data_IF_753007139584
#
_entry.id   IF_753007139584
#
_cell.length_a   1.000
_cell.length_b   1.000
_cell.length_c   1.000
_cell.angle_alpha   90.00
_cell.angle_beta   90.00
_cell.angle_gamma   90.00
#
_symmetry.space_group_name_H-M   'P 1'
#
loop_
_entity.id
_entity.type
_entity.pdbx_description
1 polymer ?
#
# COMPACT_ATOMS: atom_id res chain seq x y z
N UNK A 1 -37.73 73.69 62.19
CA UNK A 1 -36.41 72.92 61.81
C UNK A 1 -37.45 71.93 61.54
N UNK A 2 -37.73 71.71 59.72
CA UNK A 2 -37.43 71.27 58.39
C UNK A 2 -37.78 71.63 57.43
N UNK A 3 -36.39 72.16 56.46
CA UNK A 3 -37.09 72.60 55.17
C UNK A 3 -37.55 71.81 54.59
N UNK A 4 -38.25 71.95 53.11
CA UNK A 4 -39.50 71.41 52.29
C UNK A 4 -38.34 70.73 51.03
N UNK A 5 -38.86 69.39 50.71
CA UNK A 5 -38.58 68.38 49.87
C UNK A 5 -37.48 68.83 48.83
N UNK A 6 -36.69 68.26 48.70
CA UNK A 6 -35.45 68.18 47.08
C UNK A 6 -36.36 67.49 46.16
N UNK A 7 -36.29 68.85 45.01
CA UNK A 7 -37.30 67.36 43.87
C UNK A 7 -36.33 66.65 43.24
N UNK A 8 -36.97 65.26 42.95
CA UNK A 8 -36.68 64.30 42.41
C UNK A 8 -36.10 64.56 41.26
N UNK A 9 -34.05 64.06 41.21
CA UNK A 9 -33.71 63.89 39.67
C UNK A 9 -34.38 63.21 38.90
N UNK A 10 -35.13 63.71 37.72
CA UNK A 10 -35.82 63.05 36.65
C UNK A 10 -34.71 62.32 36.19
N UNK A 11 -34.91 61.00 35.56
CA UNK A 11 -33.95 60.18 34.89
C UNK A 11 -33.32 60.71 33.48
N UNK A 12 -31.88 60.82 33.43
CA UNK A 12 -31.58 61.76 32.22
C UNK A 12 -32.00 60.31 31.36
N UNK A 13 -32.80 60.68 30.32
CA UNK A 13 -33.25 59.64 29.28
C UNK A 13 -32.00 60.70 28.28
N UNK A 14 -30.75 59.27 28.26
CA UNK A 14 -29.90 59.95 27.30
C UNK A 14 -30.51 59.30 25.63
N UNK A 15 -30.78 60.41 24.54
CA UNK A 15 -31.32 59.56 23.62
C UNK A 15 -30.92 58.84 23.00
N UNK A 16 -31.59 57.94 22.36
CA UNK A 16 -31.14 56.53 21.79
C UNK A 16 -30.44 57.04 20.49
N UNK A 17 -30.09 56.13 19.96
CA UNK A 17 -29.30 56.09 18.38
C UNK A 17 -30.38 56.36 17.52
N UNK A 18 -29.65 57.38 16.56
CA UNK A 18 -30.96 57.00 15.22
C UNK A 18 -31.16 56.10 14.58
N UNK A 19 -32.30 55.72 14.14
CA UNK A 19 -32.70 54.52 13.54
C UNK A 19 -31.76 54.68 12.01
N UNK A 20 -31.60 55.90 11.49
CA UNK A 20 -30.58 55.60 10.29
C UNK A 20 -29.19 54.84 10.48
N UNK A 21 -28.69 55.36 11.72
CA UNK A 21 -27.17 55.59 12.35
C UNK A 21 -27.28 53.69 12.25
N UNK A 22 -27.85 52.85 13.02
CA UNK A 22 -28.62 51.82 13.45
C UNK A 22 -28.51 51.11 12.05
N UNK A 23 -29.25 51.97 11.16
CA UNK A 23 -29.34 51.00 9.54
C UNK A 23 -27.95 50.56 9.08
N UNK A 24 -27.49 51.64 9.00
CA UNK A 24 -25.91 52.30 8.20
C UNK A 24 -25.27 51.18 8.49
N UNK A 25 -25.00 50.90 10.12
CA UNK A 25 -23.90 50.16 10.81
C UNK A 25 -24.09 48.68 10.38
N UNK A 26 -25.72 48.47 10.28
CA UNK A 26 -26.27 46.81 10.01
C UNK A 26 -25.87 46.16 8.30
N UNK A 27 -26.07 47.14 7.47
CA UNK A 27 -25.42 47.23 6.11
C UNK A 27 -24.23 46.82 6.44
N UNK A 28 -23.24 48.12 6.62
CA UNK A 28 -21.78 47.79 6.79
C UNK A 28 -21.34 46.05 7.44
N UNK A 29 -21.91 45.56 8.44
CA UNK A 29 -21.73 44.40 9.09
C UNK A 29 -21.70 43.35 8.04
N UNK A 30 -23.29 43.28 7.11
CA UNK A 30 -23.61 42.05 6.46
C UNK A 30 -22.70 42.35 5.23
N UNK A 31 -22.30 43.46 4.50
CA UNK A 31 -21.38 43.94 3.95
C UNK A 31 -19.94 42.97 4.19
N UNK A 32 -19.58 43.44 5.14
CA UNK A 32 -18.32 42.63 5.96
C UNK A 32 -18.17 41.31 5.76
N UNK A 33 -19.69 40.62 6.51
CA UNK A 33 -19.90 39.33 6.43
C UNK A 33 -19.97 38.67 5.37
N UNK A 34 -20.32 38.79 3.90
CA UNK A 34 -20.35 38.67 2.89
C UNK A 34 -18.67 38.55 2.38
N UNK A 35 -17.93 39.49 2.48
CA UNK A 35 -16.31 39.63 1.81
C UNK A 35 -15.63 38.33 2.12
N UNK A 36 -16.08 38.25 4.03
CA UNK A 36 -15.39 37.22 4.58
C UNK A 36 -16.02 35.86 4.20
N UNK A 37 -16.87 35.50 3.53
CA UNK A 37 -17.60 34.19 3.12
C UNK A 37 -17.24 33.76 1.70
N UNK A 38 -17.26 35.18 0.86
CA UNK A 38 -16.78 35.07 -0.48
C UNK A 38 -15.38 34.75 -0.36
N UNK A 39 -14.35 35.34 0.67
CA UNK A 39 -13.20 35.15 0.51
C UNK A 39 -13.04 33.76 1.00
N UNK A 40 -13.74 33.19 1.77
CA UNK A 40 -13.55 31.57 2.44
C UNK A 40 -13.84 30.80 1.12
N UNK A 41 -14.95 31.01 0.06
CA UNK A 41 -15.43 30.22 -0.86
C UNK A 41 -14.17 30.51 -2.31
N UNK A 42 -13.75 31.22 -2.07
CA UNK A 42 -12.23 31.83 -2.99
C UNK A 42 -11.06 30.83 -3.04
N UNK A 43 -10.86 30.72 -1.60
CA UNK A 43 -9.56 30.08 -0.70
C UNK A 43 -10.18 28.46 -1.00
N UNK A 44 -11.33 28.07 -0.75
CA UNK A 44 -11.80 26.54 -0.71
C UNK A 44 -11.41 26.50 -2.48
N UNK A 45 -12.01 26.87 -3.39
CA UNK A 45 -11.65 26.93 -5.16
C UNK A 45 -10.30 27.25 -5.38
N UNK A 46 -9.66 27.62 -4.23
CA UNK A 46 -8.22 27.32 -4.63
C UNK A 46 -7.40 26.59 -4.39
N UNK A 47 -7.70 26.09 -3.38
CA UNK A 47 -7.33 24.83 -2.41
C UNK A 47 -7.26 23.81 -3.21
N UNK A 48 -8.91 23.18 -4.07
CA UNK A 48 -9.51 22.27 -4.48
C UNK A 48 -8.94 22.46 -5.83
N UNK A 49 -8.08 23.07 -6.33
CA UNK A 49 -7.69 23.73 -7.90
C UNK A 49 -5.94 23.58 -7.78
N UNK A 50 -5.52 23.52 -6.31
CA UNK A 50 -4.47 23.30 -6.24
C UNK A 50 -4.48 21.65 -6.57
N UNK A 51 -5.25 20.62 -5.33
CA UNK A 51 -5.54 19.58 -5.48
C UNK A 51 -5.41 18.86 -7.22
N UNK A 52 -6.12 19.36 -7.92
CA UNK A 52 -6.27 18.89 -8.99
C UNK A 52 -5.27 19.25 -9.86
N UNK A 53 -4.37 19.96 -9.90
CA UNK A 53 -3.22 20.64 -10.48
C UNK A 53 -2.01 19.48 -10.26
N UNK A 54 -2.20 18.98 -8.76
CA UNK A 54 -1.26 18.44 -8.19
C UNK A 54 -1.22 16.61 -8.81
N UNK A 55 -2.46 16.22 -8.79
CA UNK A 55 -3.39 14.92 -9.34
C UNK A 55 -3.24 14.92 -10.53
N UNK A 56 -3.15 15.86 -11.38
CA UNK A 56 -2.84 15.70 -12.83
C UNK A 56 -1.10 15.84 -13.59
N UNK A 57 -0.42 16.15 -12.27
CA UNK A 57 1.15 16.31 -12.48
C UNK A 57 1.26 14.88 -12.10
N UNK A 58 0.68 14.02 -11.25
CA UNK A 58 1.51 12.93 -10.76
C UNK A 58 0.71 12.17 -12.04
N UNK A 59 -0.37 12.29 -12.57
CA UNK A 59 -1.20 11.24 -13.41
C UNK A 59 -0.28 11.40 -14.70
N UNK A 60 0.22 12.38 -15.16
CA UNK A 60 1.16 12.79 -16.29
C UNK A 60 2.55 12.43 -16.14
N UNK A 61 2.96 12.01 -15.07
CA UNK A 61 4.69 12.01 -14.80
C UNK A 61 4.30 10.09 -14.55
N UNK A 62 2.80 9.51 -15.02
CA UNK A 62 2.76 8.03 -14.36
C UNK A 62 2.81 7.45 -16.16
N UNK A 63 1.53 8.59 -16.79
CA UNK A 63 1.88 8.49 -18.11
C UNK A 63 2.59 8.73 -19.08
N UNK A 64 3.88 9.28 -18.59
CA UNK A 64 4.82 9.90 -19.19
C UNK A 64 6.07 8.60 -19.17
N UNK A 65 5.89 7.63 -17.89
CA UNK A 65 6.78 6.59 -17.59
C UNK A 65 6.25 5.69 -18.67
N UNK A 66 4.91 5.06 -18.59
CA UNK A 66 4.51 4.32 -19.50
C UNK A 66 5.07 4.89 -21.16
N UNK A 67 4.80 6.30 -21.81
CA UNK A 67 5.03 6.06 -22.62
C UNK A 67 6.44 7.00 -23.24
N UNK A 68 7.43 7.11 -22.22
CA UNK A 68 8.53 7.62 -22.71
C UNK A 68 9.57 6.25 -23.04
N UNK A 69 9.22 5.14 -23.56
CA UNK A 69 9.21 4.26 -24.17
C UNK A 69 8.00 3.46 -24.82
N UNK A 70 7.78 4.13 -25.69
CA UNK A 70 7.18 3.44 -27.02
C UNK A 70 8.17 2.81 -28.18
N UNK A 71 9.36 2.16 -27.87
CA UNK A 71 10.04 1.99 -28.19
C UNK A 71 10.88 0.87 -26.98
N UNK A 72 10.56 0.77 -25.89
CA UNK A 72 10.97 -0.07 -25.10
C UNK A 72 10.00 -0.58 -24.18
N UNK A 73 9.19 -2.14 -24.36
CA UNK A 73 8.42 -2.18 -22.89
C UNK A 73 8.97 -1.96 -21.45
N UNK A 74 7.67 -1.21 -20.85
CA UNK A 74 7.99 -0.49 -19.56
C UNK A 74 9.01 -1.59 -18.89
N UNK A 75 9.73 -1.13 -18.25
CA UNK A 75 10.72 -1.84 -17.26
C UNK A 75 9.77 -2.83 -16.60
N UNK A 76 9.66 -4.13 -16.71
CA UNK A 76 8.89 -5.44 -16.36
C UNK A 76 9.37 -5.38 -14.81
N UNK A 77 8.68 -4.56 -13.72
CA UNK A 77 8.80 -4.06 -12.38
C UNK A 77 8.64 -5.58 -11.85
N UNK A 78 8.79 -5.89 -10.52
CA UNK A 78 8.41 -7.30 -10.28
C UNK A 78 7.01 -8.13 -9.90
N UNK A 79 6.14 -6.65 -9.60
CA UNK A 79 4.77 -6.51 -9.51
C UNK A 79 4.33 -6.92 -10.72
N UNK A 80 4.47 -6.45 -11.83
CA UNK A 80 3.96 -6.27 -13.22
C UNK A 80 4.73 -7.96 -14.17
N UNK A 81 5.26 -7.97 -13.78
CA UNK A 81 5.57 -9.80 -14.10
C UNK A 81 5.18 -10.63 -13.49
N UNK A 82 4.76 -10.31 -12.19
CA UNK A 82 3.73 -11.45 -11.43
C UNK A 82 2.25 -11.35 -12.31
N UNK A 83 1.85 -10.01 -12.19
CA UNK A 83 0.63 -9.82 -12.61
C UNK A 83 0.09 -10.40 -14.15
N UNK A 84 1.68 -10.39 -14.92
CA UNK A 84 1.53 -11.03 -16.40
C UNK A 84 1.42 -12.22 -16.06
N UNK A 85 2.51 -13.38 -15.61
CA UNK A 85 2.46 -14.36 -15.40
C UNK A 85 0.87 -15.09 -14.65
N UNK A 86 0.38 -14.59 -13.42
CA UNK A 86 -0.95 -15.02 -12.88
C UNK A 86 -1.81 -14.88 -13.81
N UNK A 87 -1.61 -13.71 -15.19
CA UNK A 87 -2.50 -13.72 -15.60
C UNK A 87 -4.14 -14.26 -15.59
N UNK A 88 -3.55 -15.73 -16.34
CA UNK A 88 -4.35 -16.86 -16.33
C UNK A 88 -4.89 -17.61 -15.33
N UNK A 89 -4.24 -17.53 -13.69
CA UNK A 89 -4.78 -18.19 -12.89
C UNK A 89 -5.95 -17.59 -11.73
N UNK A 90 -6.35 -18.36 -11.45
CA UNK A 90 -7.21 -18.21 -10.45
C UNK A 90 -6.53 -17.64 -9.09
N UNK A 91 -6.75 -16.86 -8.51
CA UNK A 91 -6.17 -15.68 -7.39
C UNK A 91 -6.24 -17.18 -6.52
N UNK A 92 -7.35 -18.01 -6.01
CA UNK A 92 -7.62 -18.85 -5.03
C UNK A 92 -6.82 -20.13 -5.21
N UNK A 93 -6.80 -20.98 -6.57
CA UNK A 93 -5.76 -21.94 -6.44
C UNK A 93 -4.30 -21.39 -6.88
N UNK A 94 -4.07 -19.98 -7.00
CA UNK A 94 -2.31 -20.20 -6.95
C UNK A 94 -2.18 -19.73 -5.21
N UNK A 95 -2.87 -19.10 -4.36
CA UNK A 95 -3.32 -19.11 -3.03
C UNK A 95 -3.03 -20.20 -2.40
N UNK A 96 -3.41 -21.27 -2.65
CA UNK A 96 -4.24 -22.77 -2.02
C UNK A 96 -2.85 -23.52 -2.57
N UNK A 97 -2.16 -23.26 -3.94
CA UNK A 97 -1.10 -23.81 -4.04
C UNK A 97 0.32 -23.41 -3.63
N UNK A 98 0.90 -22.08 -3.24
CA UNK A 98 1.64 -21.48 -2.51
C UNK A 98 1.35 -21.97 -1.10
N UNK A 99 0.23 -21.86 -0.41
CA UNK A 99 0.06 -22.05 1.20
C UNK A 99 0.62 -23.75 1.24
N UNK A 100 0.28 -24.47 0.17
CA UNK A 100 0.46 -25.87 0.58
C UNK A 100 1.78 -25.79 -0.29
N UNK A 101 2.75 -25.21 -0.74
CA UNK A 101 3.95 -25.32 -1.08
C UNK A 101 4.59 -24.80 -0.07
N UNK A 102 4.49 -23.82 0.86
CA UNK A 102 5.19 -23.56 2.05
C UNK A 102 5.46 -24.22 3.21
N UNK A 103 3.54 -25.03 3.25
CA UNK A 103 3.39 -25.99 4.38
C UNK A 103 4.43 -26.98 4.10
N UNK A 104 4.47 -27.63 2.73
CA UNK A 104 5.33 -28.05 2.91
C UNK A 104 6.91 -28.76 2.65
N UNK A 105 7.45 -27.47 2.45
CA UNK A 105 8.62 -27.21 3.11
C UNK A 105 9.34 -26.83 4.06
N UNK A 106 7.97 -26.45 5.21
CA UNK A 106 8.35 -26.29 6.61
C UNK A 106 8.04 -28.04 7.06
N UNK A 107 7.48 -28.30 6.94
CA UNK A 107 7.72 -30.09 7.20
C UNK A 107 8.77 -30.64 6.77
N UNK A 108 9.30 -30.54 5.36
CA UNK A 108 10.30 -30.97 4.73
C UNK A 108 11.72 -30.74 6.14
N UNK A 109 11.52 -29.74 6.28
CA UNK A 109 12.69 -28.69 7.15
C UNK A 109 12.81 -29.56 8.62
N UNK A 110 11.78 -29.55 9.27
CA UNK A 110 11.19 -30.01 10.57
C UNK A 110 11.68 -31.42 10.32
N UNK A 111 11.13 -32.03 9.93
CA UNK A 111 11.49 -33.43 9.53
C UNK A 111 12.96 -34.00 9.62
N UNK A 112 13.90 -33.11 8.82
CA UNK A 112 14.81 -33.19 8.65
C UNK A 112 16.05 -32.90 9.32
N UNK A 113 15.34 -31.89 10.16
CA UNK A 113 16.24 -31.04 11.53
C UNK A 113 16.05 -32.27 12.66
N UNK A 114 14.89 -33.17 13.19
CA UNK A 114 14.01 -33.40 13.88
C UNK A 114 15.27 -34.69 14.09
N UNK A 115 15.54 -35.18 12.90
CA UNK A 115 16.50 -36.22 13.07
C UNK A 115 17.69 -36.17 13.59
N UNK A 116 18.06 -37.21 14.61
CA UNK A 116 19.45 -37.13 14.90
C UNK A 116 20.30 -37.78 14.22
N UNK A 117 19.80 -39.00 13.60
CA UNK A 117 20.58 -40.58 13.01
C UNK A 117 21.05 -39.71 11.23
N UNK A 118 22.14 -40.22 11.38
CA UNK A 118 22.45 -39.63 10.05
C UNK A 118 21.84 -41.22 8.68
N UNK A 119 21.98 -42.00 9.28
CA UNK A 119 21.22 -42.69 8.71
C UNK A 119 19.42 -42.39 8.00
N UNK A 120 18.82 -41.91 9.12
CA UNK A 120 17.71 -41.82 8.82
C UNK A 120 17.82 -40.62 7.94
N UNK A 121 18.84 -39.47 7.49
CA UNK A 121 18.92 -38.31 6.83
C UNK A 121 19.10 -38.88 5.70
N UNK A 122 20.14 -39.83 5.62
CA UNK A 122 20.20 -40.20 3.87
C UNK A 122 18.71 -41.14 3.49
N UNK A 123 18.28 -41.51 4.31
CA UNK A 123 17.18 -42.35 3.80
C UNK A 123 15.65 -40.88 3.48
N UNK A 124 15.62 -40.04 4.68
CA UNK A 124 15.06 -39.19 3.49
C UNK A 124 15.26 -38.27 2.39
N UNK A 125 16.67 -37.78 2.30
CA UNK A 125 17.38 -37.27 1.61
C UNK A 125 17.15 -37.98 0.00
N UNK A 126 17.49 -39.68 0.10
CA UNK A 126 16.61 -40.51 -0.59
C UNK A 126 15.65 -40.82 -1.05
N UNK A 127 14.12 -40.47 -0.29
CA UNK A 127 13.41 -39.77 -0.68
C UNK A 127 13.07 -38.97 -1.72
N UNK A 128 13.50 -37.72 -0.92
CA UNK A 128 13.85 -36.13 -1.78
C UNK A 128 13.99 -36.37 -3.32
N UNK A 129 15.35 -37.58 -3.52
CA UNK A 129 15.68 -37.55 -4.76
C UNK A 129 14.20 -38.40 -5.58
N UNK A 130 13.55 -39.07 -5.18
CA UNK A 130 12.28 -39.50 -5.77
C UNK A 130 11.48 -38.43 -6.86
N UNK A 131 10.64 -39.28 -7.98
CA UNK A 131 9.87 -38.68 -8.93
C UNK A 131 8.64 -37.99 -8.73
N UNK A 132 8.25 -37.81 -7.41
CA UNK A 132 7.07 -37.27 -6.29
C UNK A 132 7.68 -36.07 -6.64
N UNK A 133 8.51 -35.50 -5.99
CA UNK A 133 9.29 -34.13 -5.53
C UNK A 133 9.69 -33.24 -6.99
N UNK A 134 10.39 -34.25 -7.89
CA UNK A 134 10.44 -33.34 -9.30
C UNK A 134 9.07 -32.91 -10.09
N UNK A 135 7.83 -33.98 -10.20
CA UNK A 135 6.40 -33.58 -10.71
C UNK A 135 6.49 -32.17 -10.03
N UNK A 136 6.59 -31.74 -8.46
CA UNK A 136 6.32 -30.65 -8.16
C UNK A 136 6.94 -29.65 -7.97
N UNK A 137 8.41 -29.47 -8.85
CA UNK A 137 9.48 -28.41 -8.81
C UNK A 137 10.29 -28.56 -7.35
N UNK A 138 9.81 -29.17 -6.40
CA UNK A 138 10.45 -29.12 -4.92
C UNK A 138 11.60 -29.72 -4.36
N UNK A 139 12.10 -30.30 -5.74
CA UNK A 139 13.20 -31.05 -5.39
C UNK A 139 14.21 -30.08 -5.00
N UNK A 140 14.68 -28.65 -5.79
CA UNK A 140 15.67 -28.00 -5.48
C UNK A 140 15.51 -26.99 -4.08
N UNK A 141 14.33 -26.70 -3.53
CA UNK A 141 14.17 -25.97 -2.41
C UNK A 141 13.83 -27.31 -1.11
N UNK A 142 14.26 -28.38 -1.12
CA UNK A 142 13.87 -29.44 -0.38
C UNK A 142 15.53 -29.84 0.44
N UNK A 143 16.45 -29.73 -0.68
CA UNK A 143 17.92 -29.76 -1.44
C UNK A 143 18.20 -28.32 -0.30
N UNK A 144 18.23 -27.33 -0.57
CA UNK A 144 18.57 -26.48 0.04
C UNK A 144 17.83 -26.15 1.74
N UNK A 145 17.02 -26.74 2.00
CA UNK A 145 16.52 -26.59 3.40
C UNK A 145 16.63 -27.59 4.05
N UNK A 146 17.48 -28.96 3.75
CA UNK A 146 18.42 -30.12 4.11
C UNK A 146 19.92 -29.64 3.94
N UNK A 147 20.44 -28.97 3.65
CA UNK A 147 22.14 -28.91 3.08
C UNK A 147 22.31 -29.86 2.37
N UNK A 148 21.52 -30.43 1.64
CA UNK A 148 22.25 -31.20 0.21
C UNK A 148 22.81 -30.85 -1.15
N UNK A 149 23.96 -30.92 -1.35
CA UNK A 149 24.58 -29.99 -2.53
C UNK A 149 23.83 -30.37 -3.74
N UNK A 150 23.00 -29.99 -4.33
CA UNK A 150 22.67 -30.55 -5.76
C UNK A 150 23.74 -30.64 -6.76
N UNK A 151 24.89 -30.17 -6.55
CA UNK A 151 25.98 -30.32 -7.74
C UNK A 151 26.76 -31.99 -7.61
N UNK A 152 26.40 -32.72 -6.35
CA UNK A 152 27.08 -33.63 -6.63
C UNK A 152 26.29 -34.84 -7.27
N UNK A 153 24.98 -34.42 -7.24
CA UNK A 153 24.32 -35.49 -7.90
C UNK A 153 23.76 -35.62 -9.19
N UNK A 154 23.91 -34.15 -9.83
CA UNK A 154 23.37 -34.31 -11.93
C UNK A 154 25.07 -35.07 -12.25
N UNK A 155 26.51 -34.88 -11.36
CA UNK A 155 27.67 -35.76 -12.10
C UNK A 155 27.70 -36.73 -12.17
N UNK A 156 26.70 -37.44 -11.17
CA UNK A 156 26.71 -39.21 -11.51
C UNK A 156 26.06 -39.56 -12.84
N UNK A 157 25.05 -38.79 -13.15
CA UNK A 157 24.36 -39.03 -15.02
C UNK A 157 25.28 -39.37 -15.89
N UNK A 158 26.94 -38.41 -15.75
CA UNK A 158 27.40 -38.01 -17.26
C UNK A 158 28.53 -39.01 -17.02
N UNK A 159 28.89 -39.88 -15.83
CA UNK A 159 30.28 -40.68 -15.93
C UNK A 159 29.20 -42.05 -16.20
N UNK A 160 28.38 -42.33 -16.05
CA UNK A 160 28.22 -43.56 -16.57
C UNK A 160 27.90 -43.82 -18.17
N UNK A 161 27.60 -42.88 -18.93
CA UNK A 161 27.26 -42.79 -20.36
C UNK A 161 29.19 -43.27 -21.19
N UNK A 162 30.43 -42.58 -20.82
CA UNK A 162 31.70 -43.29 -21.22
C UNK A 162 32.10 -44.50 -20.61
N UNK A 163 31.50 -45.05 -20.63
CA UNK A 163 32.05 -46.85 -20.27
C UNK A 163 31.03 -47.98 -21.00
N UNK A 164 30.93 -47.76 -21.98
CA UNK A 164 30.33 -48.45 -23.06
C UNK A 164 30.93 -47.75 -24.44
N UNK A 165 32.02 -47.71 -24.74
CA UNK A 165 32.48 -47.64 -25.80
C UNK A 165 33.70 -48.22 -26.13
#
# INVERSE_FOLDING_TARGET
MTPPNTPESSPNLQPGPSRQKVQSVKKRNRDQAKCYRDNKILEDKLAEQKRKIQMYKQRYLREKRKGANFDKPCPDTPRTKTKKLLRNFSQKEVRKTLIYHYAMEGQIKQSYQNLKDNSQKRSLAAILKGSLLRKYNLKTTAYRNCGIDVRNTLKVKNKSIKKNV
#
